data_IF_375702540589
#
_entry.id   IF_375702540589
#
_cell.length_a   1.000
_cell.length_b   1.000
_cell.length_c   1.000
_cell.angle_alpha   90.00
_cell.angle_beta   90.00
_cell.angle_gamma   90.00
#
_symmetry.space_group_name_H-M   'P 1'
#
loop_
_entity.id
_entity.type
_entity.pdbx_description
1 polymer ?
#
# COMPACT_ATOMS: atom_id res chain seq x y z
N UNK A 1 -130.66 19.46 -0.17
CA UNK A 1 -129.89 18.03 -0.09
C UNK A 1 -128.40 18.38 -0.21
N UNK A 2 -127.46 18.02 0.53
CA UNK A 2 -126.52 18.28 1.89
C UNK A 2 -125.23 18.72 1.54
N UNK A 3 -125.09 20.14 2.02
CA UNK A 3 -123.17 19.86 2.04
C UNK A 3 -121.81 20.43 1.26
N UNK A 4 -122.03 21.47 0.75
CA UNK A 4 -121.25 22.74 1.21
C UNK A 4 -119.73 22.27 1.43
N UNK A 5 -118.43 22.70 0.90
CA UNK A 5 -117.36 22.77 1.67
C UNK A 5 -116.13 22.75 0.67
N UNK A 6 -116.06 22.42 -0.80
CA UNK A 6 -114.50 21.83 -1.29
C UNK A 6 -113.64 22.89 -1.85
N UNK A 7 -113.67 24.29 -1.80
CA UNK A 7 -113.26 24.96 -2.56
C UNK A 7 -111.86 26.11 -1.65
N UNK A 8 -112.44 25.37 -0.19
CA UNK A 8 -110.86 26.48 1.16
C UNK A 8 -109.79 25.25 0.90
N UNK A 9 -109.75 24.11 0.93
CA UNK A 9 -109.14 23.14 1.22
C UNK A 9 -108.06 22.96 0.05
N UNK A 10 -108.53 23.13 -1.27
CA UNK A 10 -107.70 23.57 -2.55
C UNK A 10 -106.52 24.88 -2.38
N UNK A 11 -106.96 25.92 -1.82
CA UNK A 11 -106.57 26.87 -1.36
C UNK A 11 -105.49 26.92 -0.54
N UNK A 12 -105.73 25.78 0.42
CA UNK A 12 -104.76 25.41 1.40
C UNK A 12 -103.77 24.74 0.82
N UNK A 13 -103.83 23.64 -0.10
CA UNK A 13 -102.69 23.01 -0.72
C UNK A 13 -101.94 24.20 -1.58
N UNK A 14 -102.83 24.96 -2.55
CA UNK A 14 -102.07 25.89 -3.01
C UNK A 14 -101.04 26.80 -3.11
N UNK A 15 -101.68 27.46 -1.59
CA UNK A 15 -100.57 27.98 -0.61
C UNK A 15 -99.62 27.27 -0.09
N UNK A 16 -99.72 25.88 0.35
CA UNK A 16 -98.99 25.01 1.18
C UNK A 16 -97.42 24.83 -0.25
N UNK A 17 -98.17 24.81 -1.42
CA UNK A 17 -97.42 24.62 -3.10
C UNK A 17 -96.55 25.99 -3.00
N UNK A 18 -96.87 27.26 -3.08
CA UNK A 18 -96.51 28.16 -3.12
C UNK A 18 -95.33 28.44 -2.29
N UNK A 19 -95.66 28.15 -0.96
CA UNK A 19 -94.59 28.28 0.32
C UNK A 19 -93.45 27.43 0.64
N UNK A 20 -93.48 25.90 -0.28
CA UNK A 20 -92.73 25.28 -0.36
C UNK A 20 -91.69 25.08 -1.60
N UNK A 21 -92.37 26.33 -2.29
CA UNK A 21 -91.71 26.78 -3.69
C UNK A 21 -90.89 27.67 -3.02
N UNK A 22 -91.38 28.59 -2.53
CA UNK A 22 -90.63 29.91 -1.89
C UNK A 22 -89.63 29.75 -1.21
N UNK A 23 -89.74 28.53 -0.34
CA UNK A 23 -88.54 28.06 0.99
C UNK A 23 -87.37 27.78 -0.12
N UNK A 24 -87.67 26.64 -0.83
CA UNK A 24 -86.85 26.01 -1.85
C UNK A 24 -86.34 26.86 -2.69
N UNK A 25 -86.53 27.74 -3.70
CA UNK A 25 -85.98 28.56 -4.29
C UNK A 25 -85.12 29.68 -3.35
N UNK A 26 -85.80 30.40 -1.90
CA UNK A 26 -84.70 30.85 -0.99
C UNK A 26 -83.85 30.16 -0.66
N UNK A 27 -83.78 28.73 -0.86
CA UNK A 27 -82.92 27.83 -0.03
C UNK A 27 -81.75 27.87 -1.16
N UNK A 28 -82.32 27.84 -2.12
CA UNK A 28 -81.02 27.48 -3.88
C UNK A 28 -80.90 28.98 -3.94
N UNK A 29 -81.57 30.21 -3.39
CA UNK A 29 -80.75 31.49 -3.75
C UNK A 29 -79.56 32.00 -2.52
N UNK A 30 -79.62 31.75 -1.44
CA UNK A 30 -79.10 31.94 -0.23
C UNK A 30 -77.86 30.40 0.04
N UNK A 31 -77.56 29.27 -0.86
CA UNK A 31 -76.72 29.21 -1.03
C UNK A 31 -75.64 29.61 -0.23
N UNK A 32 -74.80 29.34 1.27
CA UNK A 32 -73.85 30.17 1.32
C UNK A 32 -72.41 30.18 0.11
N UNK A 33 -72.17 30.79 -0.44
CA UNK A 33 -70.42 30.94 -1.60
C UNK A 33 -69.57 30.32 -0.51
N UNK A 34 -69.22 28.66 -1.36
CA UNK A 34 -67.96 28.28 -0.29
C UNK A 34 -66.72 29.30 -0.25
N UNK A 35 -66.10 29.73 0.92
CA UNK A 35 -64.55 30.39 1.29
C UNK A 35 -63.84 29.71 1.13
N UNK A 36 -63.05 30.12 0.46
CA UNK A 36 -61.65 29.22 0.00
C UNK A 36 -60.34 30.53 0.65
N UNK A 37 -59.22 29.87 1.56
CA UNK A 37 -58.45 30.66 2.05
C UNK A 37 -57.66 30.43 0.72
N UNK A 38 -56.92 31.51 0.41
CA UNK A 38 -55.78 31.38 -1.14
C UNK A 38 -54.96 32.41 -0.56
N UNK A 39 -53.85 32.25 -1.57
CA UNK A 39 -52.61 32.89 -1.04
C UNK A 39 -51.99 33.45 -2.46
N UNK A 40 -51.38 34.48 -2.67
CA UNK A 40 -51.00 35.25 -3.87
C UNK A 40 -48.85 34.50 -3.74
N UNK A 41 -48.97 33.64 -5.00
CA UNK A 41 -47.61 33.18 -5.02
C UNK A 41 -46.77 33.87 -6.05
N UNK A 42 -45.31 33.75 -5.94
CA UNK A 42 -44.41 35.02 -6.35
C UNK A 42 -43.43 33.48 -6.86
N UNK A 43 -42.69 34.13 -7.58
CA UNK A 43 -41.38 33.58 -8.11
C UNK A 43 -40.05 33.78 -7.39
N UNK A 44 -39.69 33.12 -6.95
CA UNK A 44 -38.46 32.65 -5.88
C UNK A 44 -37.69 31.62 -5.89
N UNK A 45 -36.27 31.79 -5.53
CA UNK A 45 -35.78 30.35 -5.57
C UNK A 45 -36.14 29.70 -4.62
N UNK A 46 -36.34 27.81 -4.68
CA UNK A 46 -36.58 26.94 -3.85
C UNK A 46 -34.86 26.50 -3.89
N UNK A 47 -34.62 26.74 -2.84
CA UNK A 47 -33.83 25.74 -2.31
C UNK A 47 -34.08 24.70 -1.29
N UNK A 48 -33.53 23.14 -1.49
CA UNK A 48 -33.50 21.98 -1.45
C UNK A 48 -32.50 21.49 -0.41
N UNK A 49 -32.38 21.78 1.16
CA UNK A 49 -31.22 21.17 1.28
C UNK A 49 -31.44 19.42 2.01
N UNK A 50 -30.46 18.51 1.67
CA UNK A 50 -30.60 17.17 1.92
C UNK A 50 -29.49 16.84 2.95
N UNK A 51 -29.59 16.84 4.14
CA UNK A 51 -28.78 16.34 5.48
C UNK A 51 -28.38 15.06 5.41
N UNK A 52 -26.47 14.93 5.09
CA UNK A 52 -26.22 13.81 5.18
C UNK A 52 -24.58 13.93 6.35
N UNK A 53 -24.73 12.75 6.56
CA UNK A 53 -23.58 12.56 7.80
C UNK A 53 -22.32 12.48 6.43
N UNK A 54 -21.02 13.03 6.91
CA UNK A 54 -19.99 13.00 6.39
C UNK A 54 -19.07 12.68 7.29
N UNK A 55 -18.08 11.86 7.04
CA UNK A 55 -16.96 11.46 7.56
C UNK A 55 -15.75 12.08 7.75
N UNK A 56 -14.81 12.56 8.28
CA UNK A 56 -13.87 13.19 7.96
C UNK A 56 -12.70 12.39 8.23
N UNK A 57 -11.31 12.09 7.20
CA UNK A 57 -10.29 11.05 7.06
C UNK A 57 -9.09 12.53 6.44
N UNK A 58 -8.15 11.38 6.97
CA UNK A 58 -6.58 11.79 6.43
C UNK A 58 -6.73 12.00 4.87
N UNK A 59 -6.16 12.95 4.46
CA UNK A 59 -6.12 12.77 2.72
C UNK A 59 -5.08 11.92 2.15
N UNK A 60 -4.16 11.40 2.88
CA UNK A 60 -3.35 10.39 2.66
C UNK A 60 -2.76 9.60 3.86
N UNK A 61 -3.36 8.27 4.36
CA UNK A 61 -2.86 7.48 5.61
C UNK A 61 -1.61 6.41 5.27
N UNK A 62 -0.94 5.57 6.02
CA UNK A 62 0.25 4.52 5.49
C UNK A 62 0.71 4.26 7.51
N UNK A 63 0.10 2.71 7.43
CA UNK A 63 0.65 2.30 8.41
C UNK A 63 2.28 2.11 8.39
N UNK A 64 2.90 2.25 9.04
CA UNK A 64 4.12 2.29 8.88
C UNK A 64 4.87 0.57 10.05
N UNK A 65 5.64 -0.17 9.08
CA UNK A 65 5.59 -1.32 9.89
C UNK A 65 7.59 -1.49 9.67
N UNK A 66 7.91 -2.72 10.68
CA UNK A 66 9.07 -3.11 9.91
C UNK A 66 9.12 -4.74 9.16
N UNK A 67 10.17 -4.78 8.33
CA UNK A 67 10.45 -6.16 7.96
C UNK A 67 11.14 -7.15 8.93
N UNK A 68 11.87 -6.82 9.58
CA UNK A 68 12.35 -7.73 10.35
C UNK A 68 11.93 -7.67 12.12
N UNK A 69 11.87 -8.81 12.58
CA UNK A 69 11.64 -9.25 13.89
C UNK A 69 12.42 -8.92 14.74
N UNK A 70 12.37 -8.41 15.62
CA UNK A 70 13.37 -7.92 16.76
C UNK A 70 12.14 -7.28 18.18
N UNK A 71 13.21 -7.00 19.06
CA UNK A 71 12.59 -5.96 20.18
C UNK A 71 13.03 -4.64 19.86
N UNK A 72 11.81 -3.81 19.71
CA UNK A 72 12.20 -2.43 19.95
C UNK A 72 12.78 -1.77 20.72
N UNK A 73 14.41 -1.53 20.57
CA UNK A 73 15.24 -0.64 21.22
C UNK A 73 14.62 0.70 21.60
N UNK A 74 14.55 1.47 20.59
CA UNK A 74 14.50 2.83 20.97
C UNK A 74 13.18 3.52 20.13
N UNK A 75 12.60 4.18 20.52
CA UNK A 75 11.93 5.04 19.81
C UNK A 75 11.90 6.74 20.13
N UNK A 76 11.97 7.34 18.91
CA UNK A 76 12.69 8.51 18.21
C UNK A 76 11.80 9.64 18.44
N UNK A 77 10.52 9.16 18.14
CA UNK A 77 9.27 10.17 17.68
C UNK A 77 7.86 10.04 19.08
N UNK A 78 7.18 10.96 19.03
CA UNK A 78 5.86 11.09 20.19
C UNK A 78 4.65 11.22 18.57
N UNK A 79 3.79 11.10 19.46
CA UNK A 79 2.32 10.92 19.32
C UNK A 79 2.17 12.46 18.92
N UNK A 80 1.82 12.73 17.52
CA UNK A 80 1.83 14.37 17.35
C UNK A 80 3.10 15.09 16.75
N UNK A 81 3.97 14.56 17.00
CA UNK A 81 5.30 15.13 15.92
C UNK A 81 5.27 14.87 14.14
N UNK A 82 5.93 16.32 13.77
CA UNK A 82 5.79 16.17 12.84
C UNK A 82 6.58 15.70 12.10
N UNK A 83 7.04 14.54 11.30
CA UNK A 83 8.47 13.80 10.88
C UNK A 83 8.43 14.04 9.12
N UNK A 84 9.88 14.56 8.74
CA UNK A 84 10.12 14.30 7.51
C UNK A 84 10.08 12.93 6.70
N UNK A 85 10.68 13.02 5.18
CA UNK A 85 10.78 11.97 4.65
C UNK A 85 11.96 11.34 5.04
N UNK A 86 12.27 10.44 5.44
CA UNK A 86 13.41 9.53 5.12
C UNK A 86 14.20 9.77 6.88
N UNK A 87 13.38 10.28 7.95
CA UNK A 87 13.52 10.56 9.71
C UNK A 87 13.76 9.12 10.19
N UNK A 88 14.79 8.98 10.85
CA UNK A 88 14.88 7.85 11.81
C UNK A 88 13.54 7.89 13.09
N UNK A 89 12.96 6.54 12.51
CA UNK A 89 11.57 6.73 13.96
C UNK A 89 11.83 5.93 15.32
N UNK A 90 12.55 4.85 14.76
CA UNK A 90 12.91 3.81 15.92
C UNK A 90 14.35 3.25 15.72
N UNK A 91 14.68 2.04 16.21
CA UNK A 91 15.57 1.46 16.21
C UNK A 91 15.17 0.26 16.45
N UNK A 92 15.15 -1.21 15.93
CA UNK A 92 14.71 -2.56 16.34
C UNK A 92 16.47 -2.86 16.89
N UNK A 93 16.47 -3.81 17.91
CA UNK A 93 17.85 -4.51 18.27
C UNK A 93 18.78 -4.80 17.33
N UNK A 94 19.58 -4.42 16.45
CA UNK A 94 20.78 -5.01 15.49
C UNK A 94 21.09 -5.97 15.96
N UNK A 95 21.53 -6.93 17.06
CA UNK A 95 22.75 -7.73 17.59
C UNK A 95 22.51 -9.34 16.61
N UNK A 96 21.74 -9.01 16.27
CA UNK A 96 21.35 -10.91 15.38
C UNK A 96 22.46 -10.32 14.43
N UNK A 97 21.57 -9.10 13.25
CA UNK A 97 22.17 -8.49 12.25
C UNK A 97 23.42 -8.36 11.78
N UNK A 98 24.30 -7.59 13.33
CA UNK A 98 25.54 -7.34 13.43
C UNK A 98 26.23 -8.77 13.25
N UNK A 99 26.01 -9.61 14.31
CA UNK A 99 26.82 -10.97 14.24
C UNK A 99 26.79 -11.70 12.90
N UNK A 100 26.23 -11.32 12.31
CA UNK A 100 25.91 -12.18 10.87
C UNK A 100 26.70 -11.50 10.08
N UNK A 101 26.87 -10.02 10.32
CA UNK A 101 28.11 -9.10 9.23
C UNK A 101 29.56 -9.49 10.02
N UNK A 102 29.47 -9.85 11.00
CA UNK A 102 30.82 -10.07 11.87
C UNK A 102 31.05 -11.64 11.11
N UNK A 103 30.14 -12.69 11.12
CA UNK A 103 30.53 -13.98 10.75
C UNK A 103 31.02 -13.95 8.80
N UNK A 104 30.33 -13.16 8.50
CA UNK A 104 30.69 -13.01 6.88
C UNK A 104 31.96 -12.25 6.63
N UNK A 105 32.13 -11.58 7.73
CA UNK A 105 33.60 -10.25 7.65
C UNK A 105 34.29 -11.77 7.80
N UNK A 106 34.39 -12.51 8.64
CA UNK A 106 35.46 -13.10 9.55
C UNK A 106 35.86 -14.44 8.07
N UNK A 107 34.63 -14.79 7.43
CA UNK A 107 34.33 -16.02 6.20
C UNK A 107 35.56 -15.58 5.43
N UNK A 108 34.87 -14.04 4.79
CA UNK A 108 35.78 -13.27 3.85
C UNK A 108 37.83 -13.01 4.04
N UNK A 109 37.85 -12.83 5.78
CA UNK A 109 39.07 -12.83 5.98
C UNK A 109 39.63 -13.93 5.41
N UNK A 110 39.46 -15.14 6.07
CA UNK A 110 39.73 -16.81 6.02
C UNK A 110 40.08 -16.79 4.56
N UNK A 111 38.79 -16.61 3.28
CA UNK A 111 39.26 -16.69 1.84
C UNK A 111 40.26 -15.88 1.10
N UNK A 112 40.48 -14.25 1.57
CA UNK A 112 41.51 -13.40 1.58
C UNK A 112 42.74 -14.26 2.06
N UNK A 113 43.03 -14.60 3.59
CA UNK A 113 44.39 -15.58 3.42
C UNK A 113 44.59 -16.82 2.68
N UNK A 114 43.52 -17.49 2.14
CA UNK A 114 43.49 -18.79 1.43
C UNK A 114 43.96 -18.37 0.35
N UNK A 115 44.04 -17.25 -0.51
CA UNK A 115 44.00 -16.38 -1.51
C UNK A 115 45.39 -16.17 -1.76
N UNK A 116 45.93 -15.69 -0.87
CA UNK A 116 47.51 -15.25 -0.15
C UNK A 116 48.38 -16.55 -0.78
N UNK A 117 48.05 -17.64 0.07
CA UNK A 117 48.33 -18.62 0.40
C UNK A 117 48.63 -18.99 -1.44
N UNK A 118 47.52 -19.46 -2.00
CA UNK A 118 47.70 -19.67 -3.43
C UNK A 118 48.00 -19.04 -4.44
N UNK A 119 48.17 -17.61 -4.18
CA UNK A 119 49.15 -16.37 -4.95
C UNK A 119 50.80 -17.15 -4.67
N UNK A 120 51.23 -17.61 -3.22
CA UNK A 120 52.32 -17.73 -2.99
C UNK A 120 52.33 -19.03 -3.47
N UNK A 121 51.95 -20.04 -3.71
CA UNK A 121 51.71 -21.41 -4.70
C UNK A 121 52.13 -21.49 -5.84
N UNK A 122 51.31 -20.02 -6.89
CA UNK A 122 51.24 -20.38 -8.53
C UNK A 122 52.80 -19.80 -8.37
N UNK A 123 53.18 -18.81 -7.17
CA UNK A 123 53.68 -17.77 -7.70
C UNK A 123 55.30 -18.96 -7.66
N UNK A 124 55.52 -19.87 -7.07
CA UNK A 124 56.56 -20.88 -6.89
C UNK A 124 56.38 -21.36 -7.70
N UNK A 125 55.28 -22.36 -8.60
CA UNK A 125 54.97 -22.78 -9.60
C UNK A 125 55.72 -21.99 -10.54
N UNK A 126 55.49 -20.86 -10.55
CA UNK A 126 56.03 -19.88 -12.05
C UNK A 126 57.66 -19.56 -11.89
N UNK A 127 58.23 -19.87 -10.27
CA UNK A 127 59.49 -20.02 -10.77
C UNK A 127 59.79 -20.88 -11.12
N UNK A 128 59.66 -22.61 -10.66
CA UNK A 128 59.82 -23.65 -11.07
C UNK A 128 59.94 -23.52 -12.37
N UNK A 129 58.55 -23.40 -13.29
CA UNK A 129 58.53 -23.25 -14.94
C UNK A 129 59.66 -22.52 -15.44
N UNK A 130 60.03 -21.62 -14.98
CA UNK A 130 61.14 -20.72 -15.85
C UNK A 130 62.52 -20.92 -15.42
N UNK A 131 62.69 -22.09 -14.56
CA UNK A 131 64.04 -22.49 -13.71
C UNK A 131 64.16 -23.69 -15.22
N UNK A 132 63.10 -25.10 -15.04
CA UNK A 132 62.67 -25.82 -15.67
C UNK A 132 63.07 -25.47 -17.52
N UNK A 133 62.13 -24.31 -18.05
CA UNK A 133 62.63 -23.91 -19.16
C UNK A 133 63.88 -23.33 -19.75
N UNK A 134 64.68 -22.85 -18.68
CA UNK A 134 65.85 -22.11 -18.79
C UNK A 134 66.82 -23.57 -18.62
N UNK A 135 66.80 -25.25 -18.12
CA UNK A 135 66.99 -26.21 -17.92
C UNK A 135 67.59 -26.99 -19.57
N UNK A 136 65.68 -26.99 -19.85
CA UNK A 136 65.53 -27.59 -21.04
C UNK A 136 66.42 -27.21 -22.35
N UNK A 137 66.28 -25.02 -22.57
CA UNK A 137 66.79 -24.91 -23.53
C UNK A 137 68.52 -25.14 -23.61
N UNK A 138 69.20 -25.78 -22.60
CA UNK A 138 70.77 -26.77 -22.10
C UNK A 138 70.24 -27.98 -22.41
N UNK A 139 69.14 -28.70 -22.97
CA UNK A 139 69.09 -30.40 -22.95
C UNK A 139 69.06 -31.22 -20.81
N UNK A 140 69.02 -30.29 -20.16
CA UNK A 140 69.16 -30.47 -19.22
C UNK A 140 68.14 -31.47 -18.39
N UNK A 141 66.75 -31.32 -18.99
CA UNK A 141 65.34 -31.71 -18.76
C UNK A 141 64.87 -32.64 -19.83
N UNK A 142 64.21 -33.41 -18.80
CA UNK A 142 63.10 -33.81 -20.58
C UNK A 142 61.99 -32.81 -20.92
N UNK A 143 61.20 -33.29 -22.15
CA UNK A 143 59.83 -32.69 -22.20
C UNK A 143 58.71 -32.92 -20.93
N UNK A 144 58.88 -34.11 -20.79
CA UNK A 144 57.80 -34.50 -19.90
C UNK A 144 58.07 -33.44 -18.34
N UNK A 145 58.80 -32.95 -18.25
CA UNK A 145 59.29 -32.65 -16.98
C UNK A 145 58.47 -31.43 -16.89
N UNK A 146 59.13 -30.23 -18.39
CA UNK A 146 58.30 -29.12 -18.69
C UNK A 146 56.87 -28.81 -18.90
N UNK A 147 56.23 -30.31 -19.87
CA UNK A 147 54.88 -30.10 -19.80
C UNK A 147 54.11 -30.26 -18.61
N UNK A 148 54.49 -31.25 -17.34
CA UNK A 148 54.54 -30.68 -16.06
C UNK A 148 54.72 -29.43 -15.54
N UNK A 149 55.19 -28.99 -15.56
CA UNK A 149 55.94 -27.93 -14.83
C UNK A 149 54.95 -26.36 -14.98
N UNK A 150 54.43 -26.81 -16.76
CA UNK A 150 53.68 -25.87 -17.39
C UNK A 150 52.00 -26.06 -17.05
N UNK A 151 51.69 -27.56 -16.55
CA UNK A 151 50.27 -27.98 -16.44
C UNK A 151 50.11 -27.92 -14.93
N UNK A 152 50.94 -27.85 -13.79
CA UNK A 152 51.23 -26.98 -12.46
C UNK A 152 50.85 -26.00 -12.34
N UNK A 153 51.41 -25.16 -12.77
CA UNK A 153 51.25 -23.65 -13.15
C UNK A 153 49.89 -23.20 -13.29
N UNK A 154 49.42 -23.64 -14.55
CA UNK A 154 48.03 -23.43 -15.13
C UNK A 154 47.10 -23.93 -14.10
N UNK A 155 46.74 -24.70 -13.28
CA UNK A 155 46.73 -25.64 -12.41
C UNK A 155 46.15 -24.43 -10.78
N UNK A 156 47.36 -24.21 -10.80
CA UNK A 156 47.29 -22.90 -9.42
C UNK A 156 47.00 -21.72 -9.94
N UNK A 157 47.16 -21.01 -10.84
CA UNK A 157 46.34 -20.12 -11.82
C UNK A 157 44.57 -20.45 -11.76
N UNK A 158 44.24 -21.55 -11.89
CA UNK A 158 42.85 -21.89 -11.79
C UNK A 158 42.22 -21.79 -10.66
N UNK A 159 43.10 -22.32 -9.31
CA UNK A 159 42.83 -22.27 -8.17
C UNK A 159 42.65 -20.73 -7.44
N UNK A 160 43.23 -20.02 -8.18
CA UNK A 160 43.33 -18.34 -7.65
C UNK A 160 41.84 -18.23 -8.30
N UNK A 161 41.50 -18.20 -9.68
CA UNK A 161 40.78 -18.27 -9.96
C UNK A 161 38.97 -18.55 -9.10
N UNK A 162 39.22 -19.84 -9.03
CA UNK A 162 38.30 -20.16 -7.81
C UNK A 162 38.09 -19.40 -6.56
N UNK A 163 38.73 -18.89 -6.06
CA UNK A 163 38.73 -18.27 -4.51
C UNK A 163 38.82 -17.12 -4.76
N UNK A 164 38.95 -16.75 -5.88
CA UNK A 164 38.36 -15.10 -6.45
C UNK A 164 37.15 -15.41 -6.27
N UNK A 165 36.38 -16.07 -7.13
CA UNK A 165 34.89 -16.39 -7.50
C UNK A 165 34.03 -17.03 -6.07
N UNK A 166 34.70 -17.20 -5.30
CA UNK A 166 34.05 -17.42 -3.53
C UNK A 166 34.28 -16.32 -2.83
N UNK A 167 35.79 -15.57 -3.17
CA UNK A 167 35.36 -14.15 -2.43
C UNK A 167 34.52 -13.34 -3.15
N UNK A 168 33.91 -12.93 -4.12
CA UNK A 168 32.82 -12.16 -5.16
C UNK A 168 31.55 -12.55 -4.70
N UNK A 169 31.57 -13.92 -4.77
CA UNK A 169 29.83 -14.52 -3.92
C UNK A 169 30.07 -14.18 -2.51
N UNK A 170 30.67 -14.52 -1.62
CA UNK A 170 30.94 -14.16 -0.18
C UNK A 170 30.79 -12.39 0.39
N UNK A 171 31.35 -11.60 -0.63
CA UNK A 171 30.84 -10.22 -0.91
C UNK A 171 30.04 -9.70 -1.25
N UNK A 172 29.13 -10.48 -2.57
CA UNK A 172 27.25 -10.23 -2.14
C UNK A 172 26.43 -10.89 -1.03
N UNK A 173 26.89 -11.89 -0.70
CA UNK A 173 26.43 -12.35 0.48
C UNK A 173 26.66 -11.56 2.29
N UNK A 174 27.96 -10.63 1.89
CA UNK A 174 27.69 -9.47 3.17
C UNK A 174 27.17 -8.00 3.09
N UNK A 175 26.59 -7.83 1.79
CA UNK A 175 26.19 -6.61 1.17
C UNK A 175 24.72 -7.02 1.21
N UNK A 176 24.49 -8.60 0.91
CA UNK A 176 22.75 -8.61 1.08
C UNK A 176 22.47 -8.49 2.93
N UNK A 177 23.42 -9.19 3.40
CA UNK A 177 23.45 -9.18 5.17
C UNK A 177 23.72 -7.73 5.54
N UNK A 178 24.30 -7.14 5.24
CA UNK A 178 24.21 -5.33 5.50
C UNK A 178 22.94 -4.51 5.11
N UNK A 179 21.99 -4.99 3.81
CA UNK A 179 21.22 -4.84 3.38
C UNK A 179 20.07 -5.06 4.40
N UNK A 180 20.18 -6.26 5.20
CA UNK A 180 19.32 -6.49 6.57
C UNK A 180 19.06 -5.94 7.56
N UNK A 181 19.93 -4.91 7.82
CA UNK A 181 20.53 -4.08 8.99
C UNK A 181 19.98 -2.64 8.42
#
# INVERSE_FOLDING_TARGET
MKVKGKRRTVWWLLAIVVLGLAVWGWRILNAPLPHYQTLVVRKGDLQQSVLATGKLDALRKVDVGAQVSGQLKTLHVNIGDKVKKDQLLGVIDPEQAQNQIKEVEATLMELRAQLNQARAESKLAQVTLARQQQLAQRQLVSRQDLDTATTDLAVKQAQIGTIEAQIKRNQATLDTAKTNL
#
